data_IF_614792119667
#
_entry.id   IF_614792119667
#
_cell.length_a   1.000
_cell.length_b   1.000
_cell.length_c   1.000
_cell.angle_alpha   90.00
_cell.angle_beta   90.00
_cell.angle_gamma   90.00
#
_symmetry.space_group_name_H-M   'P 1'
#
loop_
_entity.id
_entity.type
_entity.pdbx_description
1 polymer ?
#
# COMPACT_ATOMS: atom_id res chain seq x y z
N UNK A 1 -14.74 -19.00 -15.71
CA UNK A 1 -15.80 -19.57 -14.13
C UNK A 1 -16.70 -18.81 -13.91
N UNK A 2 -17.84 -19.11 -14.20
CA UNK A 2 -19.25 -18.30 -14.43
C UNK A 2 -20.13 -18.56 -13.01
N UNK A 3 -20.41 -17.42 -12.52
CA UNK A 3 -21.46 -17.91 -11.23
C UNK A 3 -22.12 -19.34 -10.79
N UNK A 4 -22.77 -19.40 -12.00
CA UNK A 4 -23.51 -20.55 -12.25
C UNK A 4 -22.92 -21.79 -11.66
N UNK A 5 -21.44 -21.90 -12.21
CA UNK A 5 -20.63 -23.10 -12.06
C UNK A 5 -19.87 -23.21 -10.43
N UNK A 6 -19.57 -21.84 -9.87
CA UNK A 6 -19.73 -21.51 -8.26
C UNK A 6 -20.95 -22.07 -7.62
N UNK A 7 -21.86 -21.53 -7.75
CA UNK A 7 -22.87 -21.74 -7.10
C UNK A 7 -23.54 -23.12 -6.71
N UNK A 8 -22.73 -24.29 -7.33
CA UNK A 8 -23.17 -25.41 -7.26
C UNK A 8 -21.62 -26.29 -6.41
N UNK A 9 -20.85 -25.69 -6.14
CA UNK A 9 -19.67 -26.24 -5.22
C UNK A 9 -20.44 -26.21 -3.60
N UNK A 10 -19.24 -26.87 -3.34
CA UNK A 10 -19.09 -27.07 -1.38
C UNK A 10 -18.50 -25.80 -0.72
N UNK A 11 -18.38 -25.78 0.08
CA UNK A 11 -17.66 -23.95 0.84
C UNK A 11 -16.05 -24.60 1.05
N UNK A 12 -15.80 -25.64 0.77
CA UNK A 12 -14.24 -26.68 0.99
C UNK A 12 -13.60 -26.20 -0.61
N UNK A 13 -14.89 -26.60 -1.53
CA UNK A 13 -14.11 -26.54 -3.06
C UNK A 13 -14.47 -24.81 -3.66
N UNK A 14 -14.81 -24.03 -2.66
CA UNK A 14 -14.90 -22.63 -2.71
C UNK A 14 -13.61 -22.49 -2.39
N UNK A 15 -13.18 -22.35 -1.15
CA UNK A 15 -11.93 -22.07 -0.71
C UNK A 15 -10.90 -22.45 -1.45
N UNK A 16 -11.17 -23.47 -1.80
CA UNK A 16 -9.50 -24.74 -2.76
C UNK A 16 -9.88 -23.32 -3.59
N UNK A 17 -10.66 -23.22 -4.45
CA UNK A 17 -10.51 -22.17 -5.23
C UNK A 17 -9.91 -20.68 -5.43
N UNK A 18 -10.52 -20.10 -4.45
CA UNK A 18 -9.82 -18.90 -3.75
C UNK A 18 -8.58 -18.93 -3.56
N UNK A 19 -8.00 -20.24 -3.09
CA UNK A 19 -6.78 -19.91 -2.72
C UNK A 19 -5.87 -19.98 -3.68
N UNK A 20 -6.26 -21.02 -4.72
CA UNK A 20 -5.45 -21.50 -5.95
C UNK A 20 -5.27 -20.45 -6.53
N UNK A 21 -6.71 -19.95 -6.66
CA UNK A 21 -6.37 -18.00 -7.90
C UNK A 21 -4.94 -17.59 -6.94
N UNK A 22 -5.61 -17.41 -5.87
CA UNK A 22 -4.28 -16.28 -5.05
C UNK A 22 -3.25 -16.69 -5.41
N UNK A 23 -2.48 -18.11 -4.93
CA UNK A 23 -1.41 -18.88 -5.11
C UNK A 23 -1.04 -18.66 -6.67
N UNK A 24 -1.67 -18.67 -8.28
CA UNK A 24 -1.52 -18.10 -9.34
C UNK A 24 -1.17 -17.18 -9.83
N UNK A 25 -2.04 -16.10 -8.94
CA UNK A 25 -2.05 -14.52 -9.50
C UNK A 25 -0.19 -14.38 -8.63
N UNK A 26 0.00 -14.64 -6.91
CA UNK A 26 1.16 -14.76 -7.03
C UNK A 26 2.53 -15.15 -7.46
N UNK A 27 2.07 -17.00 -7.84
CA UNK A 27 3.51 -17.54 -8.42
C UNK A 27 3.36 -16.33 -9.90
N UNK A 28 2.53 -15.73 -11.12
CA UNK A 28 2.63 -15.17 -11.94
C UNK A 28 3.32 -13.67 -11.69
N UNK A 29 3.43 -13.31 -10.27
CA UNK A 29 3.96 -12.04 -10.17
C UNK A 29 5.15 -12.22 -9.58
N UNK A 30 5.78 -13.30 -8.99
CA UNK A 30 7.61 -13.68 -8.77
C UNK A 30 7.66 -13.93 -10.29
N UNK A 31 7.43 -15.05 -11.54
CA UNK A 31 8.00 -15.55 -12.22
C UNK A 31 8.66 -14.59 -13.27
N UNK A 32 7.49 -13.40 -13.46
CA UNK A 32 7.96 -12.42 -14.11
C UNK A 32 9.50 -11.98 -13.49
N UNK A 33 10.06 -12.44 -12.89
CA UNK A 33 11.14 -11.34 -12.72
C UNK A 33 10.83 -9.80 -11.62
N UNK A 34 9.72 -9.49 -11.55
CA UNK A 34 9.35 -7.88 -11.62
C UNK A 34 9.04 -7.28 -10.52
N UNK A 35 9.40 -7.83 -9.59
CA UNK A 35 9.43 -7.43 -8.12
C UNK A 35 10.33 -6.26 -7.92
N UNK A 36 11.57 -6.28 -8.17
CA UNK A 36 12.84 -5.69 -7.89
C UNK A 36 12.82 -4.25 -9.04
N UNK A 37 12.48 -4.56 -10.32
CA UNK A 37 12.28 -3.91 -11.06
C UNK A 37 11.05 -2.93 -10.88
N UNK A 38 10.07 -3.10 -10.36
CA UNK A 38 8.72 -3.07 -9.83
C UNK A 38 8.98 -1.52 -9.21
N UNK A 39 9.77 -2.20 -7.83
CA UNK A 39 9.91 -1.45 -6.77
C UNK A 39 11.31 -0.20 -7.50
N UNK A 40 12.27 -0.35 -8.30
CA UNK A 40 12.70 0.61 -8.47
C UNK A 40 12.15 1.58 -9.32
N UNK A 41 11.52 1.27 -10.68
CA UNK A 41 10.55 2.20 -11.43
C UNK A 41 9.44 2.89 -10.19
N UNK A 42 9.18 2.22 -9.43
CA UNK A 42 7.92 2.82 -8.27
C UNK A 42 8.70 4.28 -7.57
N UNK A 43 9.99 3.54 -7.55
CA UNK A 43 10.69 4.46 -6.66
C UNK A 43 10.99 5.91 -6.94
N UNK A 44 11.04 5.35 -8.79
CA UNK A 44 11.33 6.73 -9.90
C UNK A 44 10.22 7.49 -9.74
N UNK A 45 8.65 7.37 -9.75
CA UNK A 45 7.82 8.13 -10.35
C UNK A 45 6.79 8.42 -8.91
N UNK A 46 7.38 7.53 -7.96
CA UNK A 46 6.21 7.62 -6.78
C UNK A 46 6.17 8.57 -5.67
N UNK A 47 7.76 9.77 -5.95
CA UNK A 47 8.56 10.76 -4.76
C UNK A 47 8.14 11.87 -5.72
N UNK A 48 7.68 12.95 -5.41
CA UNK A 48 7.75 13.94 -6.62
C UNK A 48 8.73 14.77 -5.59
N UNK A 49 9.17 15.70 -6.57
CA UNK A 49 10.80 16.24 -6.34
C UNK A 49 10.61 17.78 -5.26
N UNK A 50 9.21 18.23 -5.44
CA UNK A 50 8.77 19.38 -4.40
C UNK A 50 8.77 18.88 -3.54
N UNK A 51 7.96 17.74 -2.58
CA UNK A 51 7.83 17.43 -1.35
C UNK A 51 7.89 16.00 -0.91
N UNK A 52 8.67 15.40 -1.42
CA UNK A 52 8.86 14.08 -1.14
C UNK A 52 7.68 13.14 -0.90
N UNK A 53 6.70 13.71 -0.55
CA UNK A 53 5.81 12.82 0.24
C UNK A 53 5.08 11.62 -0.55
N UNK A 54 5.25 10.80 -1.65
CA UNK A 54 4.59 10.21 -2.25
C UNK A 54 3.57 10.11 -2.86
N UNK A 55 3.23 9.47 -3.80
CA UNK A 55 2.01 9.58 -4.57
C UNK A 55 0.89 8.71 -3.57
N UNK A 56 -0.43 8.53 -4.33
CA UNK A 56 -1.24 7.89 -3.63
C UNK A 56 -0.96 6.64 -4.12
N UNK A 57 -1.51 5.25 -4.09
CA UNK A 57 -1.22 3.61 -3.89
C UNK A 57 -2.01 3.89 -5.73
N UNK A 58 -1.68 2.70 -6.47
CA UNK A 58 -1.64 2.28 -7.83
C UNK A 58 -1.77 0.54 -7.72
N UNK A 59 -2.34 0.66 -8.92
CA UNK A 59 -2.43 -0.81 -9.11
C UNK A 59 -1.10 -0.61 -10.24
N UNK A 60 -0.19 -2.10 -10.43
CA UNK A 60 0.59 -2.18 -11.20
C UNK A 60 0.65 -3.38 -11.42
N UNK A 61 -0.01 -4.15 -12.83
CA UNK A 61 -0.30 -5.20 -12.91
C UNK A 61 -0.82 -5.59 -12.07
N UNK A 62 -0.94 -6.84 -11.17
CA UNK A 62 -1.49 -7.69 -10.64
C UNK A 62 -1.67 -7.28 -8.91
N UNK A 63 -0.31 -6.11 -8.45
CA UNK A 63 -0.08 -5.62 -7.60
C UNK A 63 -0.12 -4.74 -7.28
N UNK A 64 -0.93 -4.15 -5.51
CA UNK A 64 -0.97 -3.03 -5.16
C UNK A 64 0.33 -2.29 -4.88
N UNK A 65 0.52 -1.24 -5.36
CA UNK A 65 2.05 -0.27 -5.34
C UNK A 65 1.33 0.39 -3.74
N UNK A 66 2.31 0.60 -2.53
CA UNK A 66 2.07 1.47 -1.92
C UNK A 66 2.87 2.65 -1.36
N UNK A 67 3.21 3.60 -1.89
CA UNK A 67 4.62 4.71 -1.37
C UNK A 67 4.17 4.61 -0.04
N UNK A 68 5.34 5.11 0.64
CA UNK A 68 5.34 5.88 2.02
C UNK A 68 6.54 6.77 2.27
N UNK A 69 6.17 8.03 3.08
CA UNK A 69 7.25 8.70 3.27
C UNK A 69 7.56 9.11 4.32
N UNK A 70 8.35 9.64 5.14
CA UNK A 70 8.74 10.71 6.26
C UNK A 70 9.63 11.71 5.93
N UNK A 71 9.59 12.90 5.47
CA UNK A 71 10.36 14.06 5.88
C UNK A 71 10.15 15.00 6.88
N UNK A 72 11.39 15.20 7.64
CA UNK A 72 11.89 15.98 9.01
C UNK A 72 11.62 17.63 7.97
N UNK A 73 10.97 17.89 8.84
CA UNK A 73 11.30 19.54 8.95
C UNK A 73 12.24 20.19 10.10
N UNK A 74 11.94 19.15 10.96
CA UNK A 74 13.16 20.01 12.26
C UNK A 74 13.66 19.08 13.09
N UNK A 75 14.00 18.63 13.97
CA UNK A 75 14.67 17.50 14.88
C UNK A 75 13.42 16.95 15.63
N UNK A 76 12.42 18.11 15.80
CA UNK A 76 11.08 17.55 16.56
C UNK A 76 9.95 17.86 15.68
N UNK A 77 10.01 17.53 14.32
CA UNK A 77 8.65 17.89 13.47
C UNK A 77 9.27 17.07 11.74
N UNK A 78 7.93 16.15 11.53
CA UNK A 78 8.10 15.73 10.60
C UNK A 78 6.54 15.43 9.63
N UNK A 79 6.70 15.60 8.36
CA UNK A 79 5.28 15.23 7.85
C UNK A 79 5.31 13.64 7.05
N UNK A 80 4.62 13.03 7.02
CA UNK A 80 4.55 11.36 6.77
C UNK A 80 3.49 11.04 6.05
N UNK A 81 3.22 10.28 5.22
CA UNK A 81 2.56 9.93 4.58
C UNK A 81 2.47 8.37 4.40
N UNK A 82 1.83 7.18 4.69
CA UNK A 82 1.72 6.14 4.37
C UNK A 82 0.29 5.31 4.38
N UNK A 83 0.70 4.26 3.90
CA UNK A 83 -0.78 3.63 3.30
C UNK A 83 -1.22 2.25 4.23
N UNK A 84 -2.37 2.04 5.19
CA UNK A 84 -2.80 1.12 5.65
C UNK A 84 -3.65 0.33 4.55
N UNK A 85 -3.89 -1.01 4.65
CA UNK A 85 -4.74 -2.08 4.10
C UNK A 85 -5.28 -2.75 5.37
N UNK A 86 -6.63 -2.35 5.07
CA UNK A 86 -7.31 -2.94 6.24
C UNK A 86 -7.06 -2.16 7.60
N UNK A 87 -6.46 -3.18 8.89
CA UNK A 87 -6.70 -2.35 10.18
C UNK A 87 -5.09 -2.56 10.50
N UNK A 88 -4.04 -2.90 9.10
CA UNK A 88 -3.07 -3.03 9.29
C UNK A 88 -2.50 -1.67 8.78
N UNK A 89 -1.00 -1.71 9.02
CA UNK A 89 -0.65 -0.81 7.60
C UNK A 89 0.32 -1.91 7.18
N UNK A 90 0.55 -1.33 5.47
CA UNK A 90 0.79 -2.44 4.42
C UNK A 90 2.17 -2.70 4.43
N UNK A 91 3.23 -2.29 5.29
CA UNK A 91 4.25 -3.59 5.81
C UNK A 91 4.06 -4.23 6.69
N UNK A 92 2.74 -4.40 7.50
CA UNK A 92 2.45 -5.42 8.26
C UNK A 92 1.26 -6.26 8.00
N UNK A 93 0.64 -6.22 6.99
CA UNK A 93 -0.49 -6.75 5.96
C UNK A 93 0.17 -8.30 6.03
N UNK A 94 -0.26 -9.11 6.50
CA UNK A 94 -0.23 -10.54 5.81
C UNK A 94 -0.28 -10.85 4.03
N UNK A 95 -1.17 -9.72 3.53
CA UNK A 95 -1.16 -9.75 2.32
C UNK A 95 0.22 -8.81 1.28
N UNK A 96 1.16 -8.56 2.25
CA UNK A 96 2.53 -7.84 2.00
C UNK A 96 3.44 -8.94 1.26
N UNK A 97 3.63 -8.22 -0.09
CA UNK A 97 4.72 -9.05 -1.01
C UNK A 97 6.58 -8.88 -1.02
N UNK A 98 6.43 -7.76 -0.27
CA UNK A 98 7.68 -6.81 -0.45
C UNK A 98 7.77 -5.45 0.19
N UNK A 99 8.27 -4.67 1.08
CA UNK A 99 8.70 -3.46 1.61
C UNK A 99 10.10 -2.95 1.20
N UNK A 100 10.46 -2.27 0.48
CA UNK A 100 11.71 -1.41 0.44
C UNK A 100 11.96 0.04 1.19
N UNK A 101 13.02 -0.08 2.06
CA UNK A 101 13.10 1.43 2.41
C UNK A 101 14.14 1.75 2.01
N UNK A 102 14.32 3.23 1.42
CA UNK A 102 15.28 4.12 0.96
C UNK A 102 15.28 5.47 1.95
N UNK A 103 16.83 5.29 2.84
CA UNK A 103 17.02 6.66 4.23
C UNK A 103 17.59 7.42 3.12
N UNK A 104 17.87 8.79 3.28
CA UNK A 104 18.86 9.41 2.82
C UNK A 104 19.17 10.40 4.14
N UNK A 105 20.36 10.17 4.57
CA UNK A 105 21.01 10.40 5.83
C UNK A 105 21.98 11.39 4.77
N UNK A 106 22.01 11.99 3.81
CA UNK A 106 23.30 12.83 3.93
C UNK A 106 22.74 14.61 3.92
N UNK A 107 21.75 14.46 4.02
CA UNK A 107 20.85 15.51 4.38
C UNK A 107 20.94 15.94 5.37
N UNK A 108 20.97 17.33 5.93
CA UNK A 108 20.10 18.14 7.55
C UNK A 108 19.48 17.78 7.67
N UNK A 109 18.08 16.97 7.33
CA UNK A 109 16.83 16.71 7.43
C UNK A 109 16.74 14.88 6.92
N UNK A 110 16.33 13.95 7.92
CA UNK A 110 15.83 12.80 7.37
C UNK A 110 15.19 12.57 6.63
N UNK A 111 15.60 11.76 5.27
CA UNK A 111 14.44 11.32 4.85
C UNK A 111 13.89 9.98 4.41
N UNK A 112 12.99 9.40 4.64
CA UNK A 112 13.06 8.09 4.48
C UNK A 112 11.41 7.84 3.18
N UNK A 113 12.04 7.27 2.60
CA UNK A 113 10.91 6.79 1.44
C UNK A 113 10.62 5.35 1.56
N UNK A 114 9.51 4.24 0.93
CA UNK A 114 9.17 3.04 1.23
C UNK A 114 8.35 2.75 0.27
N UNK A 115 8.98 2.07 -0.45
CA UNK A 115 7.65 1.57 -1.33
C UNK A 115 7.22 -0.38 -0.96
N UNK A 116 5.86 -0.59 -0.85
CA UNK A 116 5.42 -2.00 -0.23
C UNK A 116 4.46 -2.16 -1.18
N UNK A 117 4.58 -3.45 -2.06
CA UNK A 117 3.98 -4.35 -2.70
C UNK A 117 2.84 -5.27 -2.33
N UNK A 118 1.68 -5.05 -2.38
CA UNK A 118 0.91 -6.14 -1.59
C UNK A 118 -0.03 -6.47 -2.58
N UNK A 119 -0.45 -8.19 -2.08
CA UNK A 119 -1.36 -8.20 -3.15
C UNK A 119 -2.80 -8.54 -2.93
N UNK A 120 -3.42 -7.51 -3.95
CA UNK A 120 -4.19 -7.26 -3.58
C UNK A 120 -5.56 -8.55 -3.63
N UNK A 121 -6.94 -8.07 -3.05
CA UNK A 121 -7.81 -9.60 -3.43
C UNK A 121 -9.15 -7.93 -3.46
N UNK A 122 -10.57 -8.40 -3.40
CA UNK A 122 -11.64 -7.99 -4.06
C UNK A 122 -12.35 -7.03 -2.63
N UNK A 123 -12.36 -6.06 -2.55
CA UNK A 123 -12.82 -5.19 -1.68
C UNK A 123 -11.95 -4.96 -0.44
N UNK A 124 -10.61 -5.10 -1.09
CA UNK A 124 -9.85 -4.85 0.49
C UNK A 124 -9.83 -3.37 0.24
N UNK A 125 -9.47 -2.70 1.23
CA UNK A 125 -9.83 -1.59 2.02
C UNK A 125 -8.48 -0.74 1.95
N UNK A 126 -8.26 0.50 1.28
CA UNK A 126 -6.94 1.05 1.45
C UNK A 126 -7.27 2.49 1.88
N UNK A 127 -6.54 3.08 2.91
CA UNK A 127 -6.37 4.38 3.62
C UNK A 127 -4.89 4.75 3.02
N UNK A 128 -4.65 6.16 2.77
CA UNK A 128 -3.65 7.23 2.60
C UNK A 128 -3.63 8.04 3.60
N UNK A 129 -3.09 7.45 4.67
CA UNK A 129 -3.11 8.17 6.14
C UNK A 129 -1.95 9.62 5.97
N UNK A 130 -1.86 11.08 5.90
CA UNK A 130 -1.21 11.71 5.72
C UNK A 130 -1.37 12.70 7.57
N UNK A 131 0.09 12.46 7.61
CA UNK A 131 0.07 12.87 9.28
C UNK A 131 1.04 14.15 9.42
N UNK A 132 1.14 14.90 10.46
CA UNK A 132 2.30 15.60 10.82
C UNK A 132 2.38 15.59 12.18
N UNK A 133 3.55 15.03 12.39
CA UNK A 133 4.24 14.82 13.94
C UNK A 133 4.86 16.02 14.47
N UNK A 134 4.72 16.36 15.55
CA UNK A 134 5.74 17.10 16.64
C UNK A 134 5.60 16.68 17.70
N UNK A 135 7.10 16.83 18.54
CA UNK A 135 7.16 16.74 19.71
C UNK A 135 7.20 14.29 20.14
N UNK A 136 7.01 14.32 18.83
CA UNK A 136 6.58 12.37 19.39
C UNK A 136 5.33 12.27 19.09
N UNK A 137 4.28 13.53 19.18
CA UNK A 137 3.22 13.26 18.56
C UNK A 137 2.38 12.98 17.27
N UNK A 138 1.83 12.15 16.69
CA UNK A 138 1.29 12.79 15.23
C UNK A 138 -0.19 13.39 15.69
N UNK A 139 -0.65 13.80 14.21
CA UNK A 139 -1.55 14.32 14.51
C UNK A 139 -2.16 14.11 12.71
N UNK A 140 -3.33 13.05 12.38
CA UNK A 140 -3.98 13.47 11.27
C UNK A 140 -3.94 14.50 10.52
N UNK A 141 -3.71 14.32 9.19
CA UNK A 141 -3.95 16.01 8.14
C UNK A 141 -5.05 15.19 7.34
N UNK A 142 -5.26 14.08 7.03
CA UNK A 142 -5.70 13.63 5.77
C UNK A 142 -5.69 12.05 5.68
N UNK A 143 -7.08 11.94 5.60
CA UNK A 143 -7.20 10.68 5.19
C UNK A 143 -7.92 10.24 3.84
N UNK A 144 -7.76 9.60 2.84
CA UNK A 144 -7.78 9.07 1.66
C UNK A 144 -8.39 7.85 1.23
N UNK A 145 -9.42 7.39 1.34
CA UNK A 145 -9.83 6.13 1.32
C UNK A 145 -10.16 5.60 -0.11
N UNK A 146 -9.90 3.89 -0.40
CA UNK A 146 -10.16 3.63 -1.50
C UNK A 146 -10.20 2.06 -1.11
N UNK A 147 -11.53 1.73 -2.13
CA UNK A 147 -11.56 -0.14 -2.05
C UNK A 147 -11.12 -0.62 -3.47
N UNK A 148 -10.28 -1.87 -3.78
CA UNK A 148 -9.84 -2.83 -4.52
C UNK A 148 -11.25 -3.05 -5.17
N UNK A 149 -11.53 -2.91 -6.44
CA UNK A 149 -12.41 -3.79 -6.96
C UNK A 149 -12.50 -3.46 -9.01
N UNK A 150 -12.60 -5.26 -8.88
CA UNK A 150 -12.12 -5.32 -10.28
C UNK A 150 -11.19 -4.96 -10.90
N UNK A 151 -9.90 -5.33 -10.03
CA UNK A 151 -8.54 -5.03 -10.49
C UNK A 151 -8.19 -3.63 -10.80
N UNK A 152 -8.57 -2.60 -9.92
CA UNK A 152 -8.31 -1.12 -10.06
C UNK A 152 -8.66 -0.79 -8.54
N UNK A 153 -8.26 0.50 -8.25
CA UNK A 153 -8.67 1.56 -6.78
C UNK A 153 -9.83 2.73 -7.34
N UNK A 154 -10.96 1.96 -6.45
CA UNK A 154 -11.97 3.19 -6.74
C UNK A 154 -11.66 4.00 -5.29
N UNK A 155 -11.83 5.04 -5.47
CA UNK A 155 -11.86 6.16 -4.25
C UNK A 155 -13.14 5.93 -4.01
N UNK A 156 -13.17 6.01 -2.74
CA UNK A 156 -13.82 6.02 -1.46
C UNK A 156 -14.46 7.91 -0.69
N UNK A 157 -15.75 7.14 -0.13
CA UNK A 157 -15.76 8.91 0.68
C UNK A 157 -14.84 8.37 1.48
N UNK A 158 -14.13 9.70 2.44
CA UNK A 158 -13.21 9.76 3.05
C UNK A 158 -13.79 9.93 4.51
N UNK A 159 -13.86 8.66 5.38
CA UNK A 159 -14.07 9.22 6.88
C UNK A 159 -13.03 9.88 7.46
N UNK A 160 -13.20 11.08 8.22
CA UNK A 160 -11.93 12.34 8.43
C UNK A 160 -11.18 11.56 9.80
N UNK A 161 -11.51 10.37 10.40
CA UNK A 161 -11.64 9.82 11.67
C UNK A 161 -10.52 9.20 12.29
N UNK A 162 -9.61 8.49 11.72
CA UNK A 162 -8.28 7.19 11.74
C UNK A 162 -7.28 7.31 12.32
N UNK A 163 -7.11 7.91 13.82
CA UNK A 163 -5.53 8.13 14.17
C UNK A 163 -5.14 6.82 14.60
N UNK A 164 -3.79 6.32 13.37
CA UNK A 164 -2.89 5.57 13.86
C UNK A 164 -1.81 5.60 14.46
N UNK A 165 -1.38 5.18 15.23
CA UNK A 165 -0.08 5.09 16.16
C UNK A 165 1.24 4.03 14.66
N UNK A 166 2.45 4.44 15.69
CA UNK A 166 3.31 4.04 14.29
C UNK A 166 4.11 3.30 15.22
#
# INVERSE_FOLDING_TARGET
MDRENLENLDEESLFQIQNTISEIIKERNFKKGDIEAIVDDSFNIAFPKIDGLGLNPWVEGSMLVCPGARIDKSQTKHICKFVAVGEDWSWESSNMISDVIRRDQSSKKFRQHSITLISPYEGMTVDVIMQKSQNGKHLVDSVESYIFSNGSLEKTMSNSSRSREH
#
